data_IF_597480105856
#
_entry.id   IF_597480105856
#
_cell.length_a   1.000
_cell.length_b   1.000
_cell.length_c   1.000
_cell.angle_alpha   90.00
_cell.angle_beta   90.00
_cell.angle_gamma   90.00
#
_symmetry.space_group_name_H-M   'P 1'
#
loop_
_entity.id
_entity.type
_entity.pdbx_description
1 polymer ?
#
# COMPACT_ATOMS: atom_id res chain seq x y z
N UNK A 1 -52.21 -3.27 -30.60
CA UNK A 1 -52.14 -1.94 -30.23
C UNK A 1 -51.57 -2.36 -28.97
N UNK A 2 -50.41 -2.09 -28.48
CA UNK A 2 -50.26 -2.51 -27.16
C UNK A 2 -49.26 -1.48 -26.82
N UNK A 3 -50.43 -0.25 -25.37
CA UNK A 3 -49.73 0.79 -25.36
C UNK A 3 -48.00 0.53 -24.34
N UNK A 4 -46.81 1.40 -25.08
CA UNK A 4 -46.11 1.64 -23.93
C UNK A 4 -46.29 2.80 -23.47
N UNK A 5 -45.89 2.40 -21.79
CA UNK A 5 -45.60 3.42 -21.26
C UNK A 5 -44.59 4.30 -20.78
N UNK A 6 -44.37 5.87 -21.54
CA UNK A 6 -43.34 6.47 -21.39
C UNK A 6 -43.29 6.90 -19.87
N UNK A 7 -42.19 7.14 -19.45
CA UNK A 7 -41.60 7.44 -17.81
C UNK A 7 -41.39 6.29 -17.44
N UNK A 8 -40.40 5.60 -17.33
CA UNK A 8 -39.55 4.98 -16.27
C UNK A 8 -37.97 5.98 -16.17
N UNK A 9 -38.44 6.98 -15.21
CA UNK A 9 -36.94 7.61 -14.88
C UNK A 9 -36.08 6.51 -13.91
N UNK A 10 -34.86 6.36 -14.61
CA UNK A 10 -34.07 6.10 -13.76
C UNK A 10 -33.28 6.70 -12.61
N UNK A 11 -33.46 5.83 -11.62
CA UNK A 11 -32.64 6.53 -10.16
C UNK A 11 -31.39 6.60 -10.15
N UNK A 12 -30.90 7.97 -10.59
CA UNK A 12 -29.75 8.31 -10.23
C UNK A 12 -28.90 7.39 -8.95
N UNK A 13 -27.76 7.16 -9.56
CA UNK A 13 -27.15 6.27 -8.63
C UNK A 13 -26.83 7.09 -7.25
N UNK A 14 -27.49 7.34 -6.03
CA UNK A 14 -27.31 7.62 -4.79
C UNK A 14 -25.88 7.11 -4.71
N UNK A 15 -24.89 7.72 -4.72
CA UNK A 15 -23.38 8.09 -4.81
C UNK A 15 -23.18 7.38 -3.26
N UNK A 16 -23.04 6.43 -2.47
CA UNK A 16 -22.92 6.09 -1.21
C UNK A 16 -22.55 6.68 -0.36
N UNK A 17 -23.78 7.04 0.26
CA UNK A 17 -23.24 7.13 2.04
C UNK A 17 -22.12 5.85 2.65
N UNK A 18 -22.24 5.01 1.83
CA UNK A 18 -21.64 3.75 2.96
C UNK A 18 -19.76 4.23 2.21
N UNK A 19 -20.25 4.94 1.81
CA UNK A 19 -18.28 4.49 1.17
C UNK A 19 -17.20 5.84 1.92
N UNK A 20 -18.22 6.96 2.25
CA UNK A 20 -17.85 7.42 3.75
C UNK A 20 -17.63 7.07 5.09
N UNK A 21 -18.28 6.20 5.66
CA UNK A 21 -18.54 5.11 7.23
C UNK A 21 -17.61 4.05 6.95
N UNK A 22 -16.85 3.92 5.99
CA UNK A 22 -15.83 2.48 6.02
C UNK A 22 -14.23 3.56 6.56
N UNK A 23 -14.69 4.78 6.10
CA UNK A 23 -12.75 5.28 6.68
C UNK A 23 -12.26 4.76 8.10
N UNK A 24 -13.13 4.24 9.27
CA UNK A 24 -12.96 4.28 10.55
C UNK A 24 -12.15 3.11 10.50
N UNK A 25 -12.54 1.86 9.94
CA UNK A 25 -11.92 0.38 10.22
C UNK A 25 -9.93 0.22 9.99
N UNK A 26 -9.65 0.44 9.29
CA UNK A 26 -8.15 0.17 9.14
C UNK A 26 -7.25 1.79 9.75
N UNK A 27 -7.15 1.27 10.50
CA UNK A 27 -5.64 2.35 11.07
C UNK A 27 -4.14 2.32 11.07
N UNK A 28 -4.06 0.89 10.56
CA UNK A 28 -3.13 0.41 10.34
C UNK A 28 -2.94 -0.52 8.85
N UNK A 29 -2.08 0.06 8.58
CA UNK A 29 -1.52 -0.31 7.22
C UNK A 29 -0.37 -1.38 6.63
N UNK A 30 -0.22 -1.97 6.64
CA UNK A 30 0.86 -2.92 5.77
C UNK A 30 1.66 -2.20 4.84
N UNK A 31 3.18 -2.17 5.26
CA UNK A 31 4.02 -1.29 4.14
C UNK A 31 5.23 -2.80 3.68
N UNK A 32 4.75 -2.87 2.58
CA UNK A 32 5.94 -3.49 1.73
C UNK A 32 7.64 -2.35 0.77
N UNK A 33 8.51 -2.60 2.00
CA UNK A 33 9.37 -1.54 1.79
C UNK A 33 10.58 -2.54 0.61
N UNK A 34 11.72 -1.29 0.12
CA UNK A 34 12.70 -1.46 -0.53
C UNK A 34 14.07 -1.71 0.33
N UNK A 35 14.08 -2.85 -0.46
CA UNK A 35 15.77 -3.13 0.43
C UNK A 35 16.87 -2.64 -0.81
N UNK A 36 17.52 -2.30 0.30
CA UNK A 36 19.09 -1.82 -1.38
C UNK A 36 20.28 -2.75 -0.31
N UNK A 37 20.77 -3.40 -1.54
CA UNK A 37 21.81 -4.33 -1.82
C UNK A 37 23.41 -3.44 -1.65
N UNK A 38 23.56 -2.53 -1.55
CA UNK A 38 24.60 -1.80 -1.52
C UNK A 38 26.06 -3.00 -0.56
N UNK A 39 26.98 -2.64 -1.55
CA UNK A 39 28.29 -3.57 -0.73
C UNK A 39 28.78 -3.33 0.55
N UNK A 40 28.48 -2.68 0.89
CA UNK A 40 28.49 -2.62 2.67
C UNK A 40 27.83 -3.27 3.78
N UNK A 41 26.85 -4.13 2.80
CA UNK A 41 25.45 -4.94 3.58
C UNK A 41 26.07 -5.94 4.09
N UNK A 42 25.24 -6.53 5.18
CA UNK A 42 25.90 -7.82 5.66
C UNK A 42 24.97 -8.99 4.38
N UNK A 43 25.39 -9.78 4.85
CA UNK A 43 25.28 -11.11 3.41
C UNK A 43 24.21 -11.83 4.27
N UNK A 44 22.98 -11.88 3.31
CA UNK A 44 22.51 -12.84 3.54
C UNK A 44 21.74 -12.77 4.80
N UNK A 45 20.97 -13.77 5.64
CA UNK A 45 20.24 -14.05 6.68
C UNK A 45 21.34 -13.25 8.03
N UNK A 46 22.33 -13.04 7.69
CA UNK A 46 23.36 -12.37 9.02
C UNK A 46 22.73 -10.90 9.09
N UNK A 47 22.34 -9.89 7.83
CA UNK A 47 21.61 -8.99 7.47
C UNK A 47 20.25 -9.16 8.53
N UNK A 48 20.00 -7.97 9.31
CA UNK A 48 18.49 -7.43 10.17
C UNK A 48 17.65 -7.22 8.66
N UNK A 49 18.47 -6.66 7.66
CA UNK A 49 17.73 -6.21 6.81
C UNK A 49 17.06 -7.52 5.99
N UNK A 50 17.50 -8.21 5.77
CA UNK A 50 17.44 -9.58 5.27
C UNK A 50 16.14 -10.27 6.19
N UNK A 51 16.82 -10.56 7.75
CA UNK A 51 15.97 -11.44 8.23
C UNK A 51 14.19 -10.25 8.01
N UNK A 52 14.37 -9.15 8.26
CA UNK A 52 12.84 -8.43 8.37
C UNK A 52 12.36 -8.79 6.73
N UNK A 53 12.94 -7.84 5.96
CA UNK A 53 12.32 -8.36 4.56
C UNK A 53 11.75 -9.43 4.32
N UNK A 54 12.28 -10.66 4.61
CA UNK A 54 12.22 -12.26 4.00
C UNK A 54 11.39 -12.89 4.82
N UNK A 55 10.83 -11.86 6.26
CA UNK A 55 10.15 -12.69 7.12
C UNK A 55 8.52 -12.63 6.53
N UNK A 56 7.64 -13.49 6.82
CA UNK A 56 6.66 -13.64 6.23
C UNK A 56 5.62 -12.45 6.24
N UNK A 57 5.22 -11.97 5.01
CA UNK A 57 4.34 -11.20 4.69
C UNK A 57 5.09 -10.02 4.63
N UNK A 58 6.56 -9.64 5.05
CA UNK A 58 7.25 -8.44 4.90
C UNK A 58 7.57 -7.75 3.30
N UNK A 59 7.66 -8.71 2.32
CA UNK A 59 8.00 -8.86 0.97
C UNK A 59 6.98 -9.12 0.14
N UNK A 60 7.01 -9.33 -1.39
CA UNK A 60 6.09 -9.84 -2.37
C UNK A 60 6.72 -11.38 -1.86
N UNK A 61 5.60 -12.22 -2.23
CA UNK A 61 5.86 -13.79 -2.37
C UNK A 61 7.19 -14.50 -3.26
N UNK A 62 7.11 -13.16 -4.68
CA UNK A 62 8.28 -13.53 -6.03
C UNK A 62 9.54 -13.06 -5.89
N UNK A 63 9.81 -12.45 -4.54
CA UNK A 63 11.32 -12.21 -4.29
C UNK A 63 11.70 -13.48 -3.23
N UNK A 64 12.73 -13.85 -3.67
CA UNK A 64 13.67 -15.12 -2.87
C UNK A 64 14.86 -14.39 -2.07
N UNK A 65 14.98 -15.36 -0.77
CA UNK A 65 16.41 -14.68 -0.40
C UNK A 65 17.54 -15.27 -1.25
N UNK A 66 18.68 -14.39 -1.08
CA UNK A 66 19.57 -14.59 -1.72
C UNK A 66 20.59 -14.72 -0.99
N UNK A 67 21.38 -16.06 -0.31
CA UNK A 67 21.97 -16.13 0.60
C UNK A 67 23.45 -15.18 0.43
N UNK A 68 23.98 -14.85 -0.85
CA UNK A 68 25.28 -14.64 -1.47
C UNK A 68 24.81 -12.84 -1.47
N UNK A 69 23.86 -12.62 -1.20
CA UNK A 69 23.71 -11.10 -1.84
C UNK A 69 24.19 -10.27 -0.28
N UNK A 70 24.48 -9.09 -0.65
CA UNK A 70 24.13 -7.97 0.36
C UNK A 70 23.40 -7.50 1.01
N UNK A 71 22.49 -7.13 2.07
CA UNK A 71 21.57 -6.46 2.37
C UNK A 71 21.65 -5.03 3.09
N UNK A 72 21.84 -3.96 2.86
CA UNK A 72 22.27 -3.48 3.21
C UNK A 72 21.14 -2.14 4.30
N UNK A 73 19.96 -1.72 3.63
CA UNK A 73 19.26 -0.54 4.29
C UNK A 73 17.71 -1.20 3.44
N UNK A 74 17.00 -0.97 4.71
CA UNK A 74 15.72 -0.81 4.32
C UNK A 74 15.65 0.29 4.78
N UNK A 75 14.28 0.56 3.28
CA UNK A 75 13.99 1.81 2.90
C UNK A 75 12.45 2.17 3.40
N UNK A 76 11.73 2.74 4.74
CA UNK A 76 10.67 2.99 4.80
C UNK A 76 9.91 4.47 4.26
N UNK A 77 9.19 4.74 3.41
CA UNK A 77 8.71 6.07 3.26
C UNK A 77 8.27 6.59 2.11
N UNK A 78 8.48 7.76 1.33
CA UNK A 78 8.06 8.04 0.16
C UNK A 78 8.69 8.78 -0.54
N UNK A 79 10.08 8.17 -0.53
CA UNK A 79 11.26 8.19 -1.46
C UNK A 79 11.07 8.10 -2.63
N UNK A 80 11.38 8.42 -3.70
CA UNK A 80 10.87 8.40 -4.97
C UNK A 80 11.73 6.97 -5.22
N UNK A 81 13.25 6.95 -4.95
CA UNK A 81 14.50 5.86 -5.57
C UNK A 81 14.00 4.73 -5.14
N UNK A 82 13.13 5.05 -3.72
CA UNK A 82 12.44 3.75 -2.98
C UNK A 82 11.24 4.05 -2.32
N UNK A 83 9.97 3.90 -2.90
CA UNK A 83 8.97 3.98 -2.43
C UNK A 83 8.39 3.18 -1.83
N UNK A 84 7.79 3.17 -0.68
CA UNK A 84 6.89 2.00 -0.03
C UNK A 84 5.74 1.74 -0.61
N UNK A 85 5.26 0.18 -0.43
CA UNK A 85 3.34 0.21 -1.00
C UNK A 85 2.92 0.31 0.28
N UNK A 86 2.15 0.64 0.16
CA UNK A 86 0.61 0.25 0.90
C UNK A 86 -0.19 -0.86 0.17
N UNK A 87 -0.53 -2.12 1.34
CA UNK A 87 -1.11 -2.81 0.92
C UNK A 87 -2.52 -3.11 1.55
N UNK A 88 -3.37 -3.25 0.65
CA UNK A 88 -4.76 -3.35 1.25
C UNK A 88 -5.39 -4.36 0.39
N UNK A 89 -5.93 -5.33 1.69
CA UNK A 89 -6.76 -6.83 1.22
C UNK A 89 -7.86 -6.83 0.40
N UNK A 90 -8.75 -5.82 1.23
CA UNK A 90 -10.56 -5.48 1.04
C UNK A 90 -10.40 -4.22 0.71
N UNK A 91 -11.87 -4.31 -0.24
CA UNK A 91 -12.49 -5.45 -0.78
C UNK A 91 -11.79 -6.06 -2.01
N UNK A 92 -10.78 -5.97 -2.46
CA UNK A 92 -9.67 -6.40 -3.51
C UNK A 92 -8.43 -6.13 -3.35
N UNK A 93 -7.43 -7.00 -3.56
CA UNK A 93 -5.57 -6.08 -3.43
C UNK A 93 -5.22 -5.12 -3.80
N UNK A 94 -5.34 -4.14 -3.44
CA UNK A 94 -4.54 -3.02 -3.94
C UNK A 94 -3.52 -2.87 -3.38
N UNK A 95 -2.39 -2.63 -4.52
CA UNK A 95 -1.12 -2.08 -3.94
C UNK A 95 -0.81 -1.03 -4.35
N UNK A 96 -0.47 0.27 -3.86
CA UNK A 96 0.11 1.38 -3.88
C UNK A 96 1.03 2.40 -3.40
N UNK A 97 1.75 2.86 -4.09
CA UNK A 97 2.78 3.77 -3.41
C UNK A 97 2.45 4.28 -2.27
N UNK A 98 2.96 4.51 -1.07
CA UNK A 98 2.76 5.37 0.04
C UNK A 98 3.03 6.81 -0.35
N UNK A 99 3.10 7.29 -0.95
CA UNK A 99 2.80 8.57 -1.49
C UNK A 99 1.86 9.58 -1.95
N UNK A 100 1.04 8.18 -2.72
CA UNK A 100 -0.50 8.31 -3.70
C UNK A 100 -1.02 8.36 -2.84
N UNK A 101 -0.83 6.92 -1.96
CA UNK A 101 -1.43 7.12 -0.66
C UNK A 101 -1.84 7.39 -0.20
N UNK A 102 -1.15 8.77 0.52
CA UNK A 102 -1.23 10.11 0.97
C UNK A 102 -1.39 11.22 0.74
N UNK A 103 -1.23 11.58 -0.44
CA UNK A 103 -2.12 12.38 -1.48
C UNK A 103 -3.74 12.00 -1.50
N UNK A 104 -4.23 11.13 -1.15
CA UNK A 104 -5.76 10.93 -1.23
C UNK A 104 -5.90 10.68 -0.49
N UNK A 105 -5.08 10.66 0.61
CA UNK A 105 -5.53 9.96 2.60
C UNK A 105 -5.27 11.28 3.28
N UNK A 106 -5.14 12.88 3.12
CA UNK A 106 -4.16 13.92 3.79
C UNK A 106 -4.45 13.91 5.28
N UNK A 107 -5.74 13.52 5.62
CA UNK A 107 -5.77 13.42 7.21
C UNK A 107 -4.62 12.07 8.08
N UNK A 108 -4.20 11.44 7.37
CA UNK A 108 -2.82 10.23 7.81
C UNK A 108 -1.73 11.38 8.05
N UNK A 109 -1.64 12.13 6.99
CA UNK A 109 -0.61 12.92 6.82
C UNK A 109 0.02 13.75 8.35
N UNK A 110 -0.95 14.01 9.24
CA UNK A 110 -1.26 15.02 10.39
C UNK A 110 -0.89 16.53 10.22
N UNK A 111 -1.69 16.90 10.34
CA UNK A 111 -2.24 18.88 10.38
C UNK A 111 -0.85 19.54 10.49
N UNK A 112 0.44 19.42 10.91
CA UNK A 112 2.02 19.68 11.20
C UNK A 112 2.79 20.21 10.12
N UNK A 113 2.57 18.34 9.41
CA UNK A 113 3.48 17.85 8.82
C UNK A 113 3.77 18.20 7.24
N UNK A 114 2.76 19.29 6.74
CA UNK A 114 2.00 19.65 5.70
C UNK A 114 2.45 20.92 5.32
N UNK A 115 3.18 21.93 6.18
CA UNK A 115 3.94 23.21 5.97
C UNK A 115 5.10 23.28 4.84
#
# INVERSE_FOLDING_TARGET
RIDIPTSMTFPMLQTTAAAAERGHLMRCFQLKCIVQTYAWGKIGLDSAVARIAFAEGALSDDIALEEGTPYAELWMGTHPSGPSLVVLEQPWKTITPLSEWLKHNPELGGSKSMA
#
